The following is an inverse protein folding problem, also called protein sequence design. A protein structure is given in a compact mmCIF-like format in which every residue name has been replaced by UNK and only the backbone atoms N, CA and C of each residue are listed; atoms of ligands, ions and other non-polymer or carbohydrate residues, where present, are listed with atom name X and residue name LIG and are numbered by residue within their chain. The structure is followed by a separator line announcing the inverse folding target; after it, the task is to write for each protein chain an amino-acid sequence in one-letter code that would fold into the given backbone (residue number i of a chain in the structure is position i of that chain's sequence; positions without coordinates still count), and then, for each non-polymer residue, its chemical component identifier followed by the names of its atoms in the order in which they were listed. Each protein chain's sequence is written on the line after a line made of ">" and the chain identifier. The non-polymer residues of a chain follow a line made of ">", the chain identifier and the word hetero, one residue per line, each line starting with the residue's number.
data_IF_988703261003
#
_entry.id   IF_988703261003
#
_cell.length_a   1.000
_cell.length_b   1.000
_cell.length_c   1.000
_cell.angle_alpha   90.00
_cell.angle_beta   90.00
_cell.angle_gamma   90.00
#
_symmetry.space_group_name_H-M   'P 1'
#
loop_
_entity.id
_entity.type
_entity.pdbx_description
1 polymer ?
#
# COMPACT_ATOMS: atom_id res chain seq x y z
N UNK A 1 7.12 31.43 -5.96
CA UNK A 1 8.68 30.94 -6.00
C UNK A 1 8.80 29.62 -5.29
N UNK A 2 8.31 30.05 -3.87
CA UNK A 2 8.12 28.88 -2.57
C UNK A 2 7.84 27.49 -3.28
N UNK A 3 6.91 27.53 -4.31
CA UNK A 3 6.05 26.26 -4.51
C UNK A 3 6.93 25.54 -5.40
N UNK A 4 7.84 26.31 -5.83
CA UNK A 4 8.33 25.70 -7.32
C UNK A 4 9.51 24.60 -6.34
N UNK A 5 9.99 24.62 -5.74
CA UNK A 5 10.92 23.37 -4.92
C UNK A 5 10.16 21.99 -4.56
N UNK A 6 9.59 22.58 -3.60
CA UNK A 6 8.13 21.05 -3.06
C UNK A 6 7.81 20.48 -4.22
N UNK A 7 7.04 21.24 -5.62
CA UNK A 7 6.66 20.83 -6.55
C UNK A 7 7.60 19.45 -7.76
N UNK A 8 9.06 20.52 -7.57
CA UNK A 8 10.10 19.73 -7.81
C UNK A 8 10.42 18.55 -7.21
N UNK A 9 10.26 18.75 -6.01
CA UNK A 9 10.67 17.59 -5.37
C UNK A 9 9.36 16.42 -4.82
N UNK A 10 8.45 16.45 -4.71
CA UNK A 10 7.79 15.95 -4.71
C UNK A 10 6.70 15.81 -5.44
N UNK A 11 6.17 16.26 -6.60
CA UNK A 11 5.55 15.90 -7.22
C UNK A 11 5.58 14.92 -8.33
N UNK A 12 4.50 14.12 -9.21
CA UNK A 12 4.82 13.70 -9.49
C UNK A 12 4.23 13.68 -10.96
N UNK A 13 3.89 14.99 -11.59
CA UNK A 13 3.10 15.33 -12.58
C UNK A 13 3.76 14.32 -13.62
N UNK A 14 2.67 13.88 -14.86
CA UNK A 14 3.25 12.97 -15.95
C UNK A 14 3.78 11.60 -16.12
N UNK A 15 3.49 11.41 -14.44
CA UNK A 15 3.81 9.92 -14.06
C UNK A 15 2.48 9.42 -13.78
N UNK A 16 2.37 7.60 -14.14
CA UNK A 16 1.30 6.80 -13.79
C UNK A 16 1.59 6.35 -12.93
N UNK A 17 0.83 6.25 -11.60
CA UNK A 17 0.30 5.23 -10.11
C UNK A 17 -0.74 4.10 -10.35
N UNK A 18 -0.35 2.52 -10.29
CA UNK A 18 -1.12 2.08 -9.98
C UNK A 18 -1.32 1.39 -8.76
N UNK A 19 -2.79 1.52 -8.19
CA UNK A 19 -2.98 1.28 -6.45
C UNK A 19 -3.52 0.38 -6.28
N UNK A 20 -3.37 -0.91 -6.33
CA UNK A 20 -3.65 -2.30 -5.96
C UNK A 20 -4.35 -2.06 -4.67
N UNK A 21 -5.58 -2.54 -4.27
CA UNK A 21 -6.67 -2.09 -3.26
C UNK A 21 -7.35 -1.07 -3.18
N UNK A 22 -6.58 0.12 -4.41
CA UNK A 22 -7.26 1.26 -4.36
C UNK A 22 -9.01 1.54 -3.81
N UNK A 23 -9.56 0.49 -3.59
CA UNK A 23 -11.05 0.69 -3.59
C UNK A 23 -11.29 0.15 -1.92
N UNK A 24 -10.18 -0.09 -0.85
CA UNK A 24 -10.44 0.06 0.39
C UNK A 24 -9.93 1.14 0.74
N UNK A 25 -10.16 1.90 2.16
CA UNK A 25 -10.09 3.03 3.04
C UNK A 25 -8.86 3.45 2.62
N UNK A 26 -7.76 2.67 3.19
CA UNK A 26 -6.37 3.37 3.12
C UNK A 26 -5.94 3.32 1.80
N UNK A 27 -6.31 2.24 0.53
CA UNK A 27 -5.43 2.38 -0.78
C UNK A 27 -6.27 3.66 -1.52
N UNK A 28 -7.74 4.06 -0.91
CA UNK A 28 -7.99 4.48 -1.71
C UNK A 28 -7.70 6.40 -1.46
N UNK A 29 -7.31 7.03 0.15
CA UNK A 29 -6.69 7.83 0.49
C UNK A 29 -5.29 8.10 0.04
N UNK A 30 -4.75 7.13 -0.50
CA UNK A 30 -3.18 7.11 -1.17
C UNK A 30 -3.97 7.26 -2.49
N UNK A 31 -4.41 6.70 -3.05
CA UNK A 31 -4.68 7.22 -4.55
C UNK A 31 -5.07 8.86 -4.74
N UNK A 32 -6.06 9.44 -3.85
CA UNK A 32 -6.25 10.61 -3.74
C UNK A 32 -5.32 11.61 -3.50
N UNK A 33 -4.19 11.05 -2.33
CA UNK A 33 -3.03 11.85 -2.60
C UNK A 33 -1.99 11.57 -3.53
N UNK A 34 -1.89 10.56 -3.93
CA UNK A 34 -1.07 10.78 -6.01
C UNK A 34 -1.69 11.16 -6.58
N UNK A 35 -2.96 11.38 -6.77
CA UNK A 35 -3.66 12.16 -7.95
C UNK A 35 -3.75 13.78 -7.10
N UNK A 36 -3.54 13.86 -5.86
CA UNK A 36 -3.17 15.85 -5.68
C UNK A 36 -2.01 15.79 -6.23
N UNK A 37 -0.95 14.91 -5.88
CA UNK A 37 0.46 15.21 -6.58
C UNK A 37 0.95 15.94 -8.11
N UNK A 38 -0.81 15.12 -8.42
CA UNK A 38 -0.43 15.05 -10.00
C UNK A 38 0.06 13.88 -10.50
N UNK A 39 -0.28 12.76 -10.32
CA UNK A 39 0.28 11.55 -10.98
C UNK A 39 -0.79 11.36 -11.32
N UNK A 40 -1.38 10.58 -12.85
CA UNK A 40 -2.53 9.76 -13.18
C UNK A 40 -2.73 8.09 -12.15
N UNK A 41 -3.43 8.21 -11.88
CA UNK A 41 -4.19 7.16 -10.57
C UNK A 41 -5.35 5.89 -11.57
N UNK A 42 -4.43 4.84 -11.40
CA UNK A 42 -4.83 3.76 -12.16
C UNK A 42 -5.61 2.96 -10.33
N UNK A 43 -7.14 3.43 -10.14
CA UNK A 43 -7.16 2.74 -8.72
C UNK A 43 -8.13 1.24 -9.41
N UNK A 44 -7.03 0.65 -8.89
CA UNK A 44 -7.26 -0.89 -8.94
C UNK A 44 -7.76 -1.94 -7.93
N UNK A 45 -8.94 -2.86 -8.05
CA UNK A 45 -9.18 -3.88 -6.91
C UNK A 45 -10.82 -4.43 -7.51
N UNK A 46 -10.98 -5.35 -6.78
CA UNK A 46 -12.35 -6.22 -6.99
C UNK A 46 -13.81 -5.53 -6.94
N UNK A 47 -14.01 -4.40 -5.80
CA UNK A 47 -15.00 -3.42 -5.56
C UNK A 47 -14.83 -2.40 -6.55
N UNK A 48 -16.04 -2.50 -7.93
CA UNK A 48 -16.36 -1.42 -9.09
C UNK A 48 -17.15 -0.30 -8.40
N UNK A 49 -17.83 -0.53 -7.61
CA UNK A 49 -18.38 0.61 -7.23
C UNK A 49 -17.50 1.74 -6.00
N UNK A 50 -16.99 1.22 -5.29
CA UNK A 50 -15.77 1.59 -4.12
C UNK A 50 -14.85 2.68 -5.53
N UNK A 51 -14.32 1.49 -6.07
CA UNK A 51 -13.57 2.25 -7.09
C UNK A 51 -13.56 3.18 -8.09
N UNK A 52 -15.12 3.33 -8.47
CA UNK A 52 -15.80 4.61 -9.42
C UNK A 52 -15.51 5.97 -8.68
N UNK A 53 -16.22 5.55 -7.60
CA UNK A 53 -16.18 6.55 -6.08
C UNK A 53 -15.02 7.35 -5.57
N UNK A 54 -14.08 6.43 -6.04
CA UNK A 54 -13.04 7.24 -5.65
C UNK A 54 -11.96 7.84 -6.89
N UNK A 55 -12.43 7.37 -8.03
CA UNK A 55 -11.89 8.25 -9.73
C UNK A 55 -12.91 9.52 -9.22
N UNK A 56 -13.61 9.27 -9.02
CA UNK A 56 -14.69 10.43 -8.52
C UNK A 56 -13.87 11.75 -7.64
N UNK A 57 -14.03 10.99 -6.91
CA UNK A 57 -13.28 12.37 -5.47
C UNK A 57 -11.71 12.85 -6.69
N UNK A 58 -11.14 11.88 -6.78
CA UNK A 58 -9.64 12.37 -7.72
C UNK A 58 -10.10 13.35 -8.91
N UNK A 59 -11.10 13.06 -9.87
CA UNK A 59 -11.36 13.86 -11.12
C UNK A 59 -12.28 15.21 -10.09
N UNK A 60 -12.80 14.90 -9.22
CA UNK A 60 -13.55 16.22 -8.57
C UNK A 60 -12.48 17.17 -8.09
N UNK A 61 -11.55 17.14 -7.71
CA UNK A 61 -10.49 17.49 -6.90
C UNK A 61 -9.50 17.91 -8.12
N UNK A 62 -9.75 18.03 -9.26
CA UNK A 62 -8.68 18.09 -10.40
C UNK A 62 -7.85 17.18 -11.17
N UNK A 63 -7.56 16.08 -10.34
CA UNK A 63 -6.36 14.99 -10.52
C UNK A 63 -7.13 14.64 -12.02
N UNK A 64 -6.77 13.11 -12.14
CA UNK A 64 -6.98 12.45 -13.47
C UNK A 64 -7.06 10.96 -13.19
N UNK A 65 -7.63 10.45 -13.36
CA UNK A 65 -7.89 8.74 -12.51
C UNK A 65 -8.64 7.78 -13.51
N UNK A 66 -8.67 6.81 -13.50
CA UNK A 66 -9.44 5.10 -13.80
C UNK A 66 -9.33 4.27 -12.86
N UNK A 67 -10.42 3.47 -13.13
CA UNK A 67 -10.74 1.98 -12.62
C UNK A 67 -10.39 0.93 -13.37
N UNK A 68 -9.86 0.32 -12.65
CA UNK A 68 -9.56 -1.09 -13.34
C UNK A 68 -9.66 -2.19 -12.53
N UNK A 69 -10.42 -3.43 -13.00
CA UNK A 69 -10.93 -4.51 -11.80
C UNK A 69 -9.87 -5.66 -12.06
N UNK A 70 -9.43 -5.56 -10.21
CA UNK A 70 -8.19 -7.11 -9.98
C UNK A 70 -8.69 -8.01 -9.01
N UNK A 71 -8.26 -9.22 -9.15
CA UNK A 71 -8.09 -9.77 -8.50
C UNK A 71 -7.05 -10.38 -8.19
N UNK A 72 -6.27 -9.95 -6.92
CA UNK A 72 -4.82 -10.05 -6.61
C UNK A 72 -4.48 -11.65 -6.59
N UNK A 73 -5.66 -12.53 -5.64
CA UNK A 73 -5.44 -13.76 -5.89
C UNK A 73 -5.60 -14.61 -7.03
N UNK A 74 -5.56 -13.74 -8.33
CA UNK A 74 -4.86 -14.46 -9.60
C UNK A 74 -3.77 -13.98 -10.42
N UNK A 75 -2.95 -14.44 -10.44
CA UNK A 75 -1.76 -13.68 -11.25
C UNK A 75 -2.32 -13.62 -12.49
N UNK A 76 -3.01 -14.14 -13.42
CA UNK A 76 -3.51 -13.70 -14.91
C UNK A 76 -3.74 -12.29 -14.80
N UNK A 77 -5.20 -11.70 -14.09
CA UNK A 77 -5.55 -10.72 -13.32
C UNK A 77 -4.82 -9.25 -12.82
N UNK A 78 -3.41 -9.90 -12.50
CA UNK A 78 -2.33 -8.81 -12.56
C UNK A 78 -1.60 -8.18 -13.84
N UNK A 79 -1.80 -9.37 -14.63
CA UNK A 79 -0.92 -9.34 -16.03
C UNK A 79 -2.07 -8.73 -16.36
N UNK A 80 -2.81 -8.74 -16.93
CA UNK A 80 -3.84 -8.10 -17.41
C UNK A 80 -4.36 -6.45 -16.89
N UNK A 81 -4.29 -6.49 -15.61
CA UNK A 81 -4.17 -4.94 -15.05
C UNK A 81 -2.69 -4.49 -15.47
N UNK A 82 -1.42 -4.74 -15.71
CA UNK A 82 -0.25 -3.82 -16.00
C UNK A 82 -0.97 -3.90 -17.66
N UNK A 83 -1.19 -4.75 -18.68
CA UNK A 83 -1.66 -4.65 -20.09
C UNK A 83 -2.82 -3.50 -19.89
N UNK A 84 -3.35 -3.36 -19.19
CA UNK A 84 -4.94 -2.51 -19.18
C UNK A 84 -3.95 -1.22 -18.71
N UNK A 85 -3.01 -1.06 -18.37
CA UNK A 85 -3.14 0.39 -17.59
C UNK A 85 -2.10 0.76 -18.35
N UNK A 86 -1.20 -0.19 -19.13
CA UNK A 86 -0.22 0.94 -19.91
C UNK A 86 -1.32 1.12 -21.27
N UNK A 87 -1.59 -0.08 -21.93
CA UNK A 87 -2.84 0.70 -23.01
C UNK A 87 -3.56 1.65 -22.47
N UNK A 88 -4.05 2.33 -21.51
CA UNK A 88 -4.88 3.29 -20.92
C UNK A 88 -4.03 4.83 -20.69
N UNK A 89 -2.69 4.38 -20.28
CA UNK A 89 -2.09 5.63 -19.68
C UNK A 89 -0.12 5.66 -20.14
N UNK A 90 -0.12 4.48 -21.29
CA UNK A 90 1.16 4.38 -21.64
C UNK A 90 2.29 3.87 -21.34
N UNK A 91 2.13 4.31 -20.04
CA UNK A 91 3.43 3.62 -18.58
C UNK A 91 3.25 3.71 -18.05
N UNK A 92 3.74 3.15 -16.93
CA UNK A 92 3.46 2.46 -15.75
C UNK A 92 4.55 3.01 -14.69
N UNK A 93 5.00 4.12 -14.03
CA UNK A 93 6.13 4.64 -13.40
C UNK A 93 6.30 4.34 -11.55
N UNK A 94 4.84 4.00 -11.17
CA UNK A 94 4.86 3.31 -9.60
C UNK A 94 3.70 2.35 -9.30
N UNK A 95 4.28 1.58 -8.25
CA UNK A 95 2.70 0.82 -8.22
C UNK A 95 2.92 0.74 -6.24
N UNK A 96 1.45 0.98 -6.25
CA UNK A 96 1.23 0.30 -4.41
C UNK A 96 0.43 -0.73 -4.53
N UNK A 97 1.37 -1.39 -3.65
CA UNK A 97 0.51 -2.90 -3.34
C UNK A 97 -0.27 -2.82 -1.88
N UNK A 98 -1.63 -2.03 -2.40
CA UNK A 98 -2.49 -2.43 -0.94
C UNK A 98 -3.59 -3.00 -0.49
N UNK A 99 -3.64 -4.05 -1.64
CA UNK A 99 -4.80 -5.16 -1.30
C UNK A 99 -4.45 -5.86 -0.18
N UNK A 100 -5.31 -6.03 0.90
CA UNK A 100 -5.18 -6.98 2.02
C UNK A 100 -6.68 -7.19 2.35
N UNK A 101 -6.38 -8.61 3.26
CA UNK A 101 -7.06 -9.29 3.93
C UNK A 101 -6.91 -9.58 5.31
N UNK A 102 -7.86 -9.45 6.67
CA UNK A 102 -7.52 -10.22 7.89
C UNK A 102 -8.64 -11.28 8.11
N UNK A 103 -8.11 -11.99 9.16
CA UNK A 103 -9.03 -13.17 10.14
C UNK A 103 -8.52 -13.29 11.13
N UNK A 104 -9.91 -13.15 12.11
CA UNK A 104 -9.80 -12.95 13.50
C UNK A 104 -10.12 -14.25 14.07
N UNK A 105 -9.09 -14.99 14.74
CA UNK A 105 -9.52 -16.04 15.50
C UNK A 105 -8.86 -16.64 17.07
N UNK A 106 -9.22 -17.30 17.77
CA UNK A 106 -8.14 -17.70 18.97
C UNK A 106 -6.64 -18.56 17.97
N UNK A 107 -5.86 -19.16 18.45
CA UNK A 107 -5.12 -19.73 17.75
C UNK A 107 -5.34 -21.12 17.37
N UNK A 108 -6.07 -21.68 17.98
CA UNK A 108 -6.23 -23.28 17.85
C UNK A 108 -7.36 -23.18 17.26
N UNK A 109 -8.49 -22.35 16.68
CA UNK A 109 -9.39 -21.89 15.99
C UNK A 109 -9.25 -22.11 14.29
N UNK A 110 -7.93 -20.91 14.21
CA UNK A 110 -7.74 -20.28 13.14
C UNK A 110 -7.43 -21.53 12.15
N UNK A 111 -8.87 -21.81 10.98
CA UNK A 111 -8.77 -22.43 9.84
C UNK A 111 -7.71 -22.56 8.88
N UNK A 112 -7.15 -23.35 8.37
CA UNK A 112 -6.61 -23.99 6.91
C UNK A 112 -6.84 -22.81 5.94
N UNK A 113 -8.37 -23.07 5.90
CA UNK A 113 -8.74 -21.86 4.52
C UNK A 113 -8.69 -20.30 4.68
N UNK A 114 -8.98 -19.88 6.03
CA UNK A 114 -8.86 -18.62 6.45
C UNK A 114 -7.17 -18.34 6.08
N UNK A 115 -5.77 -19.05 6.70
CA UNK A 115 -4.89 -19.10 6.89
C UNK A 115 -4.56 -18.42 5.60
N UNK A 116 -4.84 -19.93 4.40
CA UNK A 116 -4.59 -19.63 3.02
C UNK A 116 -4.94 -18.51 2.26
N UNK A 117 -6.49 -18.23 2.35
CA UNK A 117 -6.73 -17.04 1.80
C UNK A 117 -5.96 -15.59 1.87
N UNK A 118 -5.42 -15.49 3.72
CA UNK A 118 -4.93 -14.19 4.02
C UNK A 118 -3.36 -14.36 3.13
N UNK A 119 -2.86 -15.16 3.30
CA UNK A 119 -1.60 -15.70 2.60
C UNK A 119 -1.65 -15.01 1.12
N UNK A 120 -2.98 -15.84 0.52
CA UNK A 120 -2.84 -15.75 -1.09
C UNK A 120 -2.99 -14.39 -1.62
N UNK A 121 -3.87 -13.41 -0.78
CA UNK A 121 -3.91 -11.99 -0.94
C UNK A 121 -3.11 -10.91 -0.53
N UNK A 122 -2.80 -11.22 0.26
CA UNK A 122 -1.22 -10.16 1.27
C UNK A 122 0.05 -10.34 0.72
N UNK A 123 -0.04 -11.75 0.16
CA UNK A 123 1.64 -11.93 0.38
C UNK A 123 1.87 -12.60 -1.15
N UNK A 124 1.15 -13.63 -1.63
CA UNK A 124 1.32 -14.38 -3.19
C UNK A 124 0.89 -12.77 -4.24
N UNK A 125 -0.22 -12.41 -3.62
CA UNK A 125 -0.78 -11.42 -4.39
C UNK A 125 0.15 -10.26 -4.49
N UNK A 126 1.02 -9.52 -3.09
CA UNK A 126 2.02 -8.64 -3.19
C UNK A 126 3.27 -9.01 -4.13
N UNK A 127 3.77 -10.50 -4.14
CA UNK A 127 5.09 -10.64 -5.07
C UNK A 127 4.36 -10.85 -6.42
N UNK A 128 3.43 -11.19 -7.09
CA UNK A 128 3.06 -11.50 -7.70
C UNK A 128 3.04 -9.74 -9.00
N UNK A 129 2.30 -8.64 -7.83
CA UNK A 129 2.63 -7.38 -8.25
C UNK A 129 3.68 -7.04 -8.24
N UNK A 130 4.66 -7.08 -7.41
CA UNK A 130 6.34 -6.73 -7.33
C UNK A 130 7.06 -7.37 -8.79
N UNK A 131 6.54 -8.76 -8.69
CA UNK A 131 6.81 -9.41 -9.98
C UNK A 131 7.13 -8.96 -11.46
N UNK A 132 5.50 -8.95 -12.00
CA UNK A 132 5.07 -8.19 -13.05
C UNK A 132 5.33 -6.67 -12.99
N UNK A 133 5.09 -6.00 -12.40
CA UNK A 133 5.12 -4.59 -12.84
C UNK A 133 7.27 -4.34 -12.15
N UNK A 134 7.55 -4.84 -11.07
CA UNK A 134 8.81 -4.84 -11.52
C UNK A 134 9.75 -4.94 -12.41
N UNK A 135 9.38 -6.46 -13.09
CA UNK A 135 10.02 -6.22 -14.52
C UNK A 135 9.52 -5.72 -15.80
N UNK A 136 8.46 -4.92 -15.96
CA UNK A 136 8.03 -3.89 -16.22
C UNK A 136 8.99 -2.62 -16.49
N UNK A 137 8.67 -1.89 -15.13
CA UNK A 137 9.64 -1.17 -14.38
C UNK A 137 10.85 -1.32 -15.16
N UNK A 138 12.02 -2.38 -14.60
CA UNK A 138 13.54 -2.50 -15.15
C UNK A 138 13.79 -2.16 -16.16
N UNK A 139 12.84 -3.08 -17.43
CA UNK A 139 12.81 -2.96 -18.71
C UNK A 139 12.56 -1.53 -19.51
N UNK A 140 12.03 -0.88 -18.68
CA UNK A 140 11.84 0.52 -18.86
C UNK A 140 12.35 1.90 -18.24
N UNK A 141 13.37 1.62 -17.95
CA UNK A 141 13.92 2.85 -16.99
C UNK A 141 13.69 3.40 -15.69
N UNK A 142 13.02 2.40 -15.15
CA UNK A 142 12.69 2.46 -13.48
C UNK A 142 11.85 3.25 -13.02
N UNK A 143 11.52 2.59 -11.81
CA UNK A 143 10.25 2.82 -11.17
C UNK A 143 10.43 2.67 -9.74
N UNK A 144 8.79 3.02 -8.86
CA UNK A 144 8.83 2.64 -7.51
C UNK A 144 7.94 1.93 -7.28
N UNK A 145 8.03 0.74 -6.07
CA UNK A 145 7.04 0.42 -5.78
C UNK A 145 7.07 0.34 -4.56
N UNK A 146 5.39 0.08 -3.84
CA UNK A 146 5.04 1.03 -2.50
C UNK A 146 4.57 -0.90 -2.01
N UNK A 147 4.95 -1.25 -1.16
CA UNK A 147 4.30 -2.74 -0.26
C UNK A 147 3.86 -2.17 1.04
N UNK A 148 2.50 -2.47 1.10
CA UNK A 148 1.55 -1.89 2.70
C UNK A 148 2.22 -3.12 3.66
N UNK A 149 2.95 -2.96 4.67
CA UNK A 149 2.88 -3.69 5.96
C UNK A 149 2.22 -3.15 6.78
N UNK A 150 2.44 -3.36 7.92
CA UNK A 150 1.91 -3.36 9.17
C UNK A 150 2.70 -2.82 9.82
N UNK A 151 2.10 -2.47 11.25
CA UNK A 151 3.37 -2.37 13.09
C UNK A 151 2.81 -4.17 13.28
N UNK A 152 2.26 -5.19 12.64
CA UNK A 152 2.20 -6.18 12.83
C UNK A 152 3.89 -7.10 12.23
N UNK A 153 3.96 -6.52 11.32
CA UNK A 153 5.15 -7.09 10.69
C UNK A 153 6.68 -6.79 11.55
N UNK A 154 6.36 -6.07 12.91
CA UNK A 154 7.73 -6.40 13.36
C UNK A 154 7.00 -6.43 15.07
N UNK A 155 5.73 -6.10 15.48
CA UNK A 155 5.29 -6.66 17.08
C UNK A 155 4.28 -7.77 16.91
N UNK A 156 3.86 -8.35 17.32
CA UNK A 156 3.14 -9.51 17.71
C UNK A 156 1.43 -8.68 17.91
N UNK A 157 0.19 -9.00 17.51
CA UNK A 157 -0.75 -8.72 17.83
C UNK A 157 -2.02 -9.86 18.16
N UNK A 158 -2.13 -9.88 19.06
CA UNK A 158 -3.69 -11.21 18.93
C UNK A 158 -4.18 -11.11 18.42
N UNK A 159 -5.00 -12.54 18.43
CA UNK A 159 -6.04 -13.08 16.67
C UNK A 159 -5.61 -13.41 15.83
N UNK A 160 -4.93 -12.58 15.16
CA UNK A 160 -4.59 -11.98 13.82
C UNK A 160 -2.99 -12.93 13.18
N UNK A 161 -2.90 -13.96 13.44
CA UNK A 161 -1.77 -14.57 13.26
C UNK A 161 -1.28 -14.79 11.73
N UNK A 162 -2.43 -15.05 10.42
CA UNK A 162 -1.94 -15.49 9.22
C UNK A 162 -1.81 -13.82 8.60
N UNK A 163 -2.95 -12.60 9.28
CA UNK A 163 -2.46 -11.39 8.67
C UNK A 163 -1.18 -10.75 9.24
N UNK A 164 -0.68 -10.98 10.62
CA UNK A 164 0.76 -10.71 10.77
C UNK A 164 1.87 -11.50 10.40
N UNK A 165 1.78 -12.54 10.27
CA UNK A 165 2.73 -13.45 9.53
C UNK A 165 2.98 -13.47 7.49
N UNK A 166 2.13 -13.19 7.19
CA UNK A 166 1.73 -12.21 5.74
C UNK A 166 2.51 -11.22 5.72
N UNK A 167 2.09 -9.76 6.44
CA UNK A 167 3.03 -8.24 6.64
C UNK A 167 4.52 -8.45 7.21
N UNK A 168 5.02 -9.35 8.39
CA UNK A 168 6.06 -9.70 8.61
C UNK A 168 6.91 -10.02 7.12
N UNK A 169 6.37 -11.60 6.02
CA UNK A 169 6.83 -11.75 4.75
C UNK A 169 6.38 -11.24 3.98
N UNK A 170 5.80 -9.89 3.99
CA UNK A 170 6.04 -8.79 3.13
C UNK A 170 6.86 -7.88 2.80
N UNK A 171 7.25 -7.05 4.48
CA UNK A 171 8.34 -6.59 4.52
C UNK A 171 9.87 -7.27 4.35
N UNK A 172 9.84 -8.81 4.43
CA UNK A 172 11.13 -9.17 3.80
C UNK A 172 11.10 -9.34 2.18
N UNK A 173 10.09 -9.81 1.92
CA UNK A 173 10.03 -9.61 0.46
C UNK A 173 10.14 -8.02 -0.21
N UNK A 174 10.04 -6.89 0.62
CA UNK A 174 10.35 -6.21 -0.24
C UNK A 174 11.77 -5.59 -0.14
N UNK A 175 12.70 -6.16 1.01
CA UNK A 175 13.99 -6.03 1.24
C UNK A 175 14.80 -6.86 -0.37
N UNK A 176 14.14 -8.35 -0.14
CA UNK A 176 14.57 -8.80 -1.15
C UNK A 176 14.03 -8.44 -2.61
N UNK A 177 12.86 -7.61 -3.06
CA UNK A 177 12.60 -7.42 -4.74
C UNK A 177 13.97 -6.13 -4.60
N UNK A 178 14.01 -5.29 -3.30
CA UNK A 178 14.23 -4.01 -3.53
C UNK A 178 15.79 -4.28 -3.79
N UNK A 179 16.77 -5.20 -3.40
CA UNK A 179 18.49 -5.46 -3.64
C UNK A 179 18.09 -6.45 -5.18
N UNK A 180 17.26 -7.19 -5.78
CA UNK A 180 17.04 -7.59 -7.10
C UNK A 180 17.05 -6.47 -8.34
N UNK A 181 15.71 -5.20 -8.15
CA UNK A 181 15.51 -4.13 -8.67
C UNK A 181 16.44 -3.37 -8.54
N UNK A 182 17.25 -2.37 -7.61
CA UNK A 182 18.07 -1.91 -7.70
C UNK A 182 18.93 -1.09 -9.02
N UNK A 183 19.57 -2.37 -9.04
CA UNK A 183 20.62 -1.95 -10.29
C UNK A 183 19.99 -1.18 -11.55
N UNK A 184 18.70 -1.71 -11.87
CA UNK A 184 17.88 -1.69 -12.78
C UNK A 184 16.74 -0.32 -12.29
N UNK A 185 17.30 0.33 -11.44
CA UNK A 185 16.35 1.89 -11.23
C UNK A 185 15.61 1.82 -10.39
N UNK A 186 15.23 0.69 -10.27
CA UNK A 186 13.30 0.60 -9.35
C UNK A 186 13.69 0.34 -7.61
N UNK A 187 13.32 1.25 -7.26
CA UNK A 187 13.25 1.71 -5.51
C UNK A 187 12.01 0.60 -5.50
N UNK A 188 12.02 -0.43 -3.94
CA UNK A 188 11.10 -1.44 -3.45
C UNK A 188 10.96 -0.12 -2.20
N UNK A 189 9.86 -0.15 -1.40
CA UNK A 189 9.51 -0.09 0.14
C UNK A 189 8.21 -0.35 0.45
N UNK A 190 8.26 -0.45 1.85
CA UNK A 190 7.36 -1.02 2.85
C UNK A 190 7.01 0.57 3.05
N UNK A 191 5.52 0.67 3.25
CA UNK A 191 4.82 1.49 4.34
C UNK A 191 4.50 0.90 5.17
N UNK A 192 3.86 0.84 6.55
CA UNK A 192 3.97 -0.08 7.65
C UNK A 192 2.72 0.65 8.84
N UNK A 193 1.80 1.16 8.45
CA UNK A 193 0.61 1.86 9.06
C UNK A 193 0.79 1.48 10.85
N UNK A 194 0.44 1.87 11.57
CA UNK A 194 -0.44 1.39 12.84
C UNK A 194 -2.23 1.66 12.65
N UNK A 195 -2.50 2.26 13.66
CA UNK A 195 -4.09 1.98 13.46
C UNK A 195 -4.36 2.55 12.89
N UNK A 196 -5.14 2.40 12.07
CA UNK A 196 -6.45 3.41 11.16
C UNK A 196 -7.83 2.60 11.11
N UNK A 197 -8.84 3.60 11.38
CA UNK A 197 -10.35 3.11 11.47
C UNK A 197 -10.68 3.05 10.04
N UNK A 198 -10.35 1.91 9.84
CA UNK A 198 -11.12 1.13 8.39
C UNK A 198 -12.39 0.46 8.84
N UNK A 199 -13.54 0.41 7.90
CA UNK A 199 -14.46 -0.92 8.67
C UNK A 199 -14.24 -1.93 8.95
N UNK A 200 -13.37 -2.67 8.40
CA UNK A 200 -12.84 -4.07 8.44
C UNK A 200 -12.59 -4.29 9.89
N UNK A 201 -12.17 -3.32 10.77
CA UNK A 201 -11.44 -3.17 11.80
C UNK A 201 -12.44 -2.76 12.86
N UNK A 202 -13.74 -1.98 12.74
CA UNK A 202 -14.67 -1.64 13.62
C UNK A 202 -15.15 -3.36 14.30
N UNK A 203 -15.23 -4.02 13.86
CA UNK A 203 -15.53 -5.48 14.18
C UNK A 203 -14.86 -5.92 15.10
N UNK A 204 -13.43 -5.85 15.38
CA UNK A 204 -12.31 -6.45 15.78
C UNK A 204 -12.11 -5.63 17.10
N UNK A 205 -12.56 -4.36 16.95
CA UNK A 205 -12.22 -3.09 17.83
C UNK A 205 -13.28 -3.16 19.21
N UNK A 206 -13.26 -3.90 19.79
CA UNK A 206 -14.07 -3.46 21.30
C UNK A 206 -13.61 -2.32 22.10
N UNK A 207 -14.06 -1.89 23.43
CA UNK A 207 -13.67 -1.12 23.52
C UNK A 207 -12.34 -1.52 24.43
N UNK A 208 -12.60 -2.28 24.75
CA UNK A 208 -11.15 -3.15 25.89
C UNK A 208 -10.46 -3.03 24.83
N UNK A 209 -9.87 -3.63 24.07
CA UNK A 209 -9.24 -3.77 22.79
C UNK A 209 -8.20 -2.03 22.37
N UNK A 210 -9.43 -1.48 21.92
CA UNK A 210 -9.29 0.51 21.81
C UNK A 210 -8.74 0.95 22.62
N UNK A 211 -8.66 0.36 24.15
CA UNK A 211 -8.40 1.26 25.18
C UNK A 211 -6.72 0.61 25.38
N UNK A 212 -6.99 -0.56 25.08
CA UNK A 212 -5.20 -1.60 24.67
C UNK A 212 -4.20 -0.87 23.87
N UNK A 213 -4.85 -0.46 22.67
CA UNK A 213 -4.26 -0.02 21.60
C UNK A 213 -4.08 1.24 21.26
N UNK A 214 -5.04 2.81 22.43
CA UNK A 214 -4.62 3.56 23.09
C UNK A 214 -3.61 3.96 24.04
N UNK A 215 -3.40 2.79 25.11
CA UNK A 215 -2.85 3.10 25.89
C UNK A 215 -1.16 2.23 25.20
N UNK A 216 -0.75 1.83 24.57
CA UNK A 216 0.68 1.35 23.99
C UNK A 216 0.64 3.01 22.52
N UNK A 217 -0.53 3.28 22.14
CA UNK A 217 -0.18 4.34 20.92
C UNK A 217 0.62 5.89 21.64
N UNK A 218 1.76 5.93 21.51
CA UNK A 218 2.13 7.51 22.76
C UNK A 218 1.49 8.67 22.23
N UNK A 219 0.76 8.70 20.55
CA UNK A 219 -0.07 9.34 20.17
C UNK A 219 -1.41 9.23 21.00
N UNK A 220 -1.67 8.46 21.76
CA UNK A 220 -3.12 8.08 22.36
C UNK A 220 -4.39 8.44 21.31
N UNK A 221 -4.06 8.68 19.94
CA UNK A 221 -5.12 8.07 18.67
C UNK A 221 -4.92 7.27 18.21
N UNK A 222 -6.04 7.45 17.15
CA UNK A 222 -5.77 6.43 15.90
C UNK A 222 -5.21 7.72 14.73
N UNK A 223 -4.84 6.56 13.85
CA UNK A 223 -4.63 7.42 12.47
C UNK A 223 -5.24 7.53 11.30
N UNK A 224 -5.72 8.87 10.68
CA UNK A 224 -6.54 9.33 9.83
C UNK A 224 -5.59 8.92 8.94
N UNK A 225 -6.29 8.48 7.70
CA UNK A 225 -5.62 7.87 6.36
C UNK A 225 -4.82 8.71 5.46
N UNK A 226 -5.09 9.83 5.41
CA UNK A 226 -4.38 11.02 4.71
C UNK A 226 -3.27 11.26 5.68
N UNK A 227 -2.57 11.17 6.92
CA UNK A 227 -1.34 11.02 7.35
C UNK A 227 -0.49 10.08 6.94
N UNK A 228 -0.83 8.80 5.87
CA UNK A 228 0.07 8.71 4.95
C UNK A 228 0.32 8.78 4.34
N UNK A 229 -0.38 9.89 3.52
CA UNK A 229 0.28 10.49 2.17
C UNK A 229 1.57 11.23 2.17
N UNK A 230 1.85 11.75 3.08
CA UNK A 230 3.85 12.65 3.46
C UNK A 230 4.60 10.79 2.62
N UNK A 231 4.49 10.34 3.78
CA UNK A 231 5.19 9.01 3.27
C UNK A 231 5.30 8.48 2.10
N UNK A 232 3.67 8.27 1.66
CA UNK A 232 4.08 7.75 0.25
C UNK A 232 4.20 8.44 -0.48
N UNK A 233 4.08 9.79 -0.38
CA UNK A 233 5.29 10.81 -1.43
C UNK A 233 6.34 10.72 -1.60
N UNK A 234 6.71 10.33 -0.35
CA UNK A 234 8.35 10.43 0.21
C UNK A 234 9.29 8.95 -0.64
N UNK A 235 8.58 8.03 -0.58
CA UNK A 235 9.03 6.55 -1.00
C UNK A 235 8.37 6.70 -2.52
N UNK A 236 7.87 6.99 -3.10
CA UNK A 236 7.25 7.26 -4.69
C UNK A 236 8.41 8.19 -5.31
N UNK A 237 8.37 9.66 -5.07
CA UNK A 237 8.92 9.95 -5.48
C UNK A 237 10.39 9.63 -5.86
N UNK A 238 10.67 10.11 -7.88
CA UNK A 238 12.07 9.89 -8.06
C UNK A 238 13.22 10.92 -7.50
N UNK A 239 12.97 11.94 -6.91
CA UNK A 239 13.50 12.85 -6.12
C UNK A 239 13.73 12.43 -4.85
N UNK A 240 12.75 12.90 -4.02
CA UNK A 240 12.75 12.88 -2.33
C UNK A 240 12.72 11.56 -1.96
N UNK A 241 12.61 10.43 -2.44
CA UNK A 241 13.07 9.22 -2.16
C UNK A 241 14.66 8.49 -3.08
N UNK A 242 14.82 9.50 -3.81
CA UNK A 242 15.97 8.71 -4.60
C UNK A 242 17.22 7.85 -4.12
N UNK A 243 17.39 8.00 -2.57
CA UNK A 243 17.97 6.84 -2.41
C UNK A 243 17.71 6.14 -1.39
N UNK A 244 16.50 6.07 -1.07
CA UNK A 244 15.32 5.34 -0.19
C UNK A 244 14.88 3.37 -1.09
N UNK A 245 15.57 2.55 -1.06
CA UNK A 245 15.34 1.74 -1.42
C UNK A 245 14.88 0.22 -0.27
N UNK A 246 14.54 -0.59 -0.11
CA UNK A 246 14.65 -2.01 0.94
C UNK A 246 14.12 -1.16 2.50
N UNK A 247 13.78 -0.20 2.37
CA UNK A 247 13.00 0.43 3.97
C UNK A 247 11.68 0.05 4.08
N UNK A 248 11.36 0.18 5.38
CA UNK A 248 10.58 -0.39 5.85
C UNK A 248 10.14 0.48 6.91
N UNK A 249 9.11 2.00 6.91
CA UNK A 249 8.46 3.12 6.82
C UNK A 249 7.34 2.94 7.91
N UNK A 250 7.63 3.54 9.32
CA UNK A 250 6.17 3.23 10.26
C UNK A 250 5.65 4.09 10.23
N UNK A 251 4.21 4.66 10.52
CA UNK A 251 3.62 5.54 10.36
C UNK A 251 2.49 5.13 11.59
N UNK A 252 2.42 5.54 12.35
CA UNK A 252 2.21 4.34 13.83
C UNK A 252 1.76 5.20 15.02
N UNK A 253 2.03 6.50 15.14
CA UNK A 253 1.61 7.39 16.15
C UNK A 253 2.65 6.99 17.53
N UNK A 254 3.55 6.09 17.26
CA UNK A 254 5.10 5.54 18.16
C UNK A 254 4.65 4.62 18.65
N UNK A 255 3.52 3.66 18.18
CA UNK A 255 3.22 2.57 18.57
C UNK A 255 4.93 1.14 18.77
N UNK A 256 5.15 1.14 17.71
CA UNK A 256 6.63 0.28 17.56
C UNK A 256 7.54 1.01 18.33
N UNK A 257 7.56 2.23 18.57
CA UNK A 257 8.98 2.63 19.42
C UNK A 257 8.43 2.38 21.17
N UNK A 258 7.17 2.41 21.51
CA UNK A 258 6.65 2.00 22.42
C UNK A 258 7.73 0.83 23.47
N UNK A 259 8.62 0.52 24.52
CA UNK A 259 9.32 -0.28 25.07
C UNK A 259 8.65 -0.83 26.93
N UNK A 260 7.75 0.02 27.52
CA UNK A 260 7.15 -0.17 28.33
C UNK A 260 6.11 -0.26 29.00
#
# INVERSE_FOLDING_TARGET
>A
MANSYLEDLFGLQGQVAVVIGGTGVLGGALAEGLGGAGAKVVVAGGNQQRGKACVKRIVDAGGQALFLSVDVSQRQSIEELLAAALKQCGQVDMLVNCAGVNSASSYVDASDADWQRVIDINLTGTHWGCQIFGAHMAAHGGGSILNIGSVTSHLPLSRVFAYSASKAAVVSLTQNVAREFAPDGVRVNALCPGFFPAEQNRAILDETRTASIMSQTPMARFGEPEELIGATLLLLSKKAGSFITGAAYYVDGGFTAMRF
#
